data_IF_632102434166
#
_entry.id   IF_632102434166
#
_cell.length_a   1.000
_cell.length_b   1.000
_cell.length_c   1.000
_cell.angle_alpha   90.00
_cell.angle_beta   90.00
_cell.angle_gamma   90.00
#
_symmetry.space_group_name_H-M   'P 1'
#
loop_
_entity.id
_entity.type
_entity.pdbx_description
1 polymer ?
#
# COMPACT_ATOMS: atom_id res chain seq x y z
N UNK A 1 -10.91 33.02 1.19
CA UNK A 1 -9.50 32.53 0.97
C UNK A 1 -8.64 31.33 2.25
N UNK A 2 -8.78 30.44 2.26
CA UNK A 2 -7.84 29.23 3.02
C UNK A 2 -7.51 28.29 2.49
N UNK A 3 -6.29 28.79 1.82
CA UNK A 3 -5.08 28.13 1.24
C UNK A 3 -4.52 27.47 2.58
N UNK A 4 -4.89 25.91 2.99
CA UNK A 4 -3.58 25.25 3.85
C UNK A 4 -2.86 24.94 3.28
N UNK A 5 -1.75 25.07 3.24
CA UNK A 5 -0.84 24.48 2.14
C UNK A 5 -0.34 23.05 2.93
N UNK A 6 -0.95 22.14 2.68
CA UNK A 6 -0.20 20.93 2.76
C UNK A 6 1.11 20.73 2.21
N UNK A 7 1.91 20.19 2.50
CA UNK A 7 3.45 20.26 1.86
C UNK A 7 2.73 18.98 1.16
N UNK A 8 2.89 18.94 0.06
CA UNK A 8 2.90 17.55 -0.67
C UNK A 8 4.28 17.18 -1.01
N UNK A 9 4.58 15.94 0.25
CA UNK A 9 5.23 15.10 0.03
C UNK A 9 5.24 14.51 -0.85
N UNK A 10 5.54 14.28 -2.20
CA UNK A 10 5.46 13.89 -3.08
C UNK A 10 5.24 12.54 -3.50
N UNK A 11 4.09 11.81 -3.19
CA UNK A 11 3.95 10.30 -3.15
C UNK A 11 4.23 9.72 -4.65
N UNK A 12 5.40 8.87 -4.47
CA UNK A 12 5.43 7.64 -5.69
C UNK A 12 5.44 6.58 -5.47
N UNK A 13 5.37 6.27 -6.82
CA UNK A 13 5.38 4.10 -6.79
C UNK A 13 6.43 4.00 -6.00
N UNK A 14 6.56 2.59 -5.61
CA UNK A 14 7.10 2.07 -4.46
C UNK A 14 6.64 2.49 -3.04
N UNK A 15 6.16 4.00 -2.83
CA UNK A 15 6.31 4.42 -1.32
C UNK A 15 5.29 3.46 -0.71
N UNK A 16 5.14 3.09 0.31
CA UNK A 16 5.08 2.97 1.61
C UNK A 16 3.52 4.06 2.40
N UNK A 17 2.25 3.98 1.71
CA UNK A 17 1.24 4.91 2.67
C UNK A 17 0.24 4.56 3.36
N UNK A 18 0.42 5.08 4.25
CA UNK A 18 -0.92 5.25 5.35
C UNK A 18 -2.46 6.05 4.57
N UNK A 19 -3.35 5.35 4.75
CA UNK A 19 -4.56 6.02 4.12
C UNK A 19 -5.56 6.30 5.18
N UNK A 20 -6.28 6.95 5.47
CA UNK A 20 -6.68 7.53 6.90
C UNK A 20 -8.37 7.59 5.81
N UNK A 21 -9.08 6.86 6.77
CA UNK A 21 -10.57 7.23 6.76
C UNK A 21 -11.53 6.97 7.66
N UNK A 22 -12.09 8.25 8.07
CA UNK A 22 -12.86 8.25 9.49
C UNK A 22 -14.74 7.23 9.50
N UNK A 23 -15.18 6.99 10.41
CA UNK A 23 -16.18 6.04 10.44
C UNK A 23 -17.65 7.30 10.46
N UNK A 24 -18.26 6.78 9.78
CA UNK A 24 -19.45 8.03 9.64
C UNK A 24 -20.41 8.68 11.04
N UNK A 25 -20.00 7.42 12.00
CA UNK A 25 -20.37 7.56 13.64
C UNK A 25 -19.83 8.25 14.24
N UNK A 26 -18.40 8.74 14.11
CA UNK A 26 -17.57 9.48 14.02
C UNK A 26 -16.50 9.11 15.50
N UNK A 27 -16.94 7.91 15.81
CA UNK A 27 -16.12 7.09 17.04
C UNK A 27 -14.50 6.49 16.30
N UNK A 28 -14.21 7.42 15.40
CA UNK A 28 -12.69 6.95 15.04
C UNK A 28 -12.10 6.52 13.54
N UNK A 29 -11.67 6.26 13.05
CA UNK A 29 -11.09 5.97 11.75
C UNK A 29 -10.06 4.51 11.55
N UNK A 30 -10.35 4.52 10.58
CA UNK A 30 -9.07 2.73 10.13
C UNK A 30 -7.85 3.38 8.77
N UNK A 31 -6.43 3.33 9.58
CA UNK A 31 -5.98 3.67 9.21
C UNK A 31 -5.32 2.36 8.34
N UNK A 32 -4.78 2.41 6.99
CA UNK A 32 -4.14 1.19 6.47
C UNK A 32 -3.27 0.95 5.67
N UNK A 33 -2.00 0.54 5.50
CA UNK A 33 -0.70 0.65 5.00
C UNK A 33 -1.14 0.19 3.76
N UNK A 34 -0.46 0.91 2.39
CA UNK A 34 -0.71 0.36 1.43
C UNK A 34 0.51 0.57 0.52
N UNK A 35 1.16 0.12 -0.62
CA UNK A 35 2.42 0.39 -1.10
C UNK A 35 1.18 0.94 -2.83
N UNK A 36 2.12 2.11 -3.04
CA UNK A 36 1.88 2.85 -4.32
C UNK A 36 2.33 2.56 -5.22
N UNK A 37 1.06 1.88 -6.66
CA UNK A 37 1.62 1.17 -7.65
C UNK A 37 1.54 2.73 -8.80
N UNK A 38 1.18 3.70 -8.87
CA UNK A 38 1.16 4.91 -10.06
C UNK A 38 0.22 6.16 -8.95
N UNK A 39 0.38 7.31 -9.20
CA UNK A 39 -0.51 8.74 -8.98
C UNK A 39 -0.71 9.06 -10.28
N UNK A 40 -1.74 9.55 -10.41
CA UNK A 40 -2.28 10.15 -11.46
C UNK A 40 -3.93 11.62 -11.34
N UNK A 41 -2.79 12.62 -11.09
CA UNK A 41 -4.03 13.99 -10.45
C UNK A 41 -4.12 13.35 -8.92
N UNK A 42 -5.43 13.21 -8.54
CA UNK A 42 -5.86 13.09 -7.61
C UNK A 42 -6.52 11.39 -7.48
N UNK A 43 -6.27 10.40 -8.26
CA UNK A 43 -5.95 8.76 -8.30
C UNK A 43 -5.10 8.36 -7.67
N UNK A 44 -4.94 7.51 -6.27
CA UNK A 44 -3.55 6.56 -6.23
C UNK A 44 -4.28 5.28 -6.96
N UNK A 45 -3.36 4.38 -7.49
CA UNK A 45 -3.63 3.42 -7.82
C UNK A 45 -2.28 2.55 -6.79
N UNK A 46 -3.02 1.27 -5.86
CA UNK A 46 -2.24 0.75 -4.75
C UNK A 46 -2.51 -1.12 -4.58
N UNK A 47 -1.31 -1.09 -4.38
CA UNK A 47 -1.55 -2.77 -4.04
C UNK A 47 -1.65 -3.11 -2.00
N UNK A 48 -2.43 -4.06 -1.29
CA UNK A 48 -3.01 -3.86 -0.02
C UNK A 48 -1.51 -4.49 0.91
N UNK A 49 -1.68 -3.68 1.89
CA UNK A 49 -0.97 -4.76 2.83
C UNK A 49 -1.76 -5.68 3.69
N UNK A 50 -0.98 -6.48 4.11
CA UNK A 50 -1.69 -7.47 5.48
C UNK A 50 -0.50 -7.68 5.90
N UNK A 51 -0.77 -8.14 7.61
CA UNK A 51 -0.06 -8.52 8.32
C UNK A 51 -0.62 -10.38 8.90
N UNK A 52 -1.43 -10.30 8.68
CA UNK A 52 -2.33 -11.70 8.80
C UNK A 52 -1.70 -12.36 7.47
N UNK A 53 -1.23 -13.26 7.09
CA UNK A 53 -0.75 -14.04 6.13
C UNK A 53 -1.26 -15.10 6.40
N UNK A 54 -0.68 -15.74 7.63
CA UNK A 54 -0.92 -16.65 8.15
C UNK A 54 -2.52 -17.42 8.23
N UNK A 55 -3.23 -16.20 8.39
CA UNK A 55 -4.89 -16.76 8.28
C UNK A 55 -5.34 -16.40 7.37
N UNK A 56 -4.58 -16.72 6.46
CA UNK A 56 -5.20 -16.87 5.12
C UNK A 56 -4.96 -18.54 4.56
N UNK A 57 -5.92 -19.29 3.73
CA UNK A 57 -5.69 -20.27 2.58
C UNK A 57 -5.15 -20.32 2.07
N UNK A 58 -4.18 -21.61 1.45
CA UNK A 58 -2.64 -21.78 0.85
C UNK A 58 -3.09 -20.97 -0.26
N UNK A 59 -4.23 -21.43 -0.82
CA UNK A 59 -4.36 -20.95 -2.15
C UNK A 59 -4.48 -19.07 -2.41
N UNK A 60 -4.80 -18.33 -1.48
CA UNK A 60 -4.98 -17.24 -1.26
C UNK A 60 -3.40 -16.57 -1.20
N UNK A 61 -2.87 -17.78 -0.58
CA UNK A 61 -1.41 -17.46 0.03
C UNK A 61 -0.33 -16.83 -0.92
N UNK A 62 -0.54 -17.63 -2.17
CA UNK A 62 0.14 -17.74 -3.59
C UNK A 62 0.60 -16.23 -4.06
N UNK A 63 -0.90 -14.98 -3.80
CA UNK A 63 -0.52 -13.78 -4.28
C UNK A 63 0.09 -12.87 -3.12
N UNK A 64 0.76 -13.40 -2.51
CA UNK A 64 1.17 -12.38 -1.35
C UNK A 64 2.91 -12.38 -1.40
N UNK A 65 3.07 -11.41 -1.70
CA UNK A 65 4.79 -10.97 -1.81
C UNK A 65 5.43 -10.81 -0.23
N UNK A 66 5.93 -11.35 0.26
CA UNK A 66 6.71 -10.79 1.42
C UNK A 66 7.20 -9.64 1.60
N UNK A 67 7.08 -8.88 2.20
CA UNK A 67 8.30 -7.33 2.21
C UNK A 67 9.55 -8.06 3.43
N UNK A 68 10.57 -8.16 2.17
CA UNK A 68 11.57 -8.54 3.15
C UNK A 68 12.50 -7.92 4.08
N UNK A 69 12.34 -6.20 3.71
CA UNK A 69 12.69 -5.32 4.76
C UNK A 69 11.97 -4.22 4.98
N UNK A 70 10.54 -4.88 5.37
CA UNK A 70 9.65 -3.85 5.82
C UNK A 70 9.95 -3.02 7.36
N UNK A 71 10.80 -3.12 7.90
CA UNK A 71 11.44 -2.19 9.02
C UNK A 71 12.17 -1.05 8.16
N UNK A 72 13.01 -1.57 7.50
CA UNK A 72 13.24 -0.08 6.34
C UNK A 72 12.21 0.92 6.23
N UNK A 73 11.18 -0.50 5.36
CA UNK A 73 9.71 0.65 4.66
C UNK A 73 9.20 1.01 5.84
N UNK A 74 9.09 1.19 6.83
CA UNK A 74 8.67 1.94 7.96
C UNK A 74 7.06 1.34 8.59
N UNK A 75 7.38 0.08 8.27
CA UNK A 75 6.58 -1.19 9.01
C UNK A 75 6.88 -1.47 10.12
N UNK A 76 5.59 -1.59 11.13
CA UNK A 76 5.96 -2.07 12.29
C UNK A 76 6.32 -3.30 12.36
N UNK A 77 5.52 -4.31 12.07
CA UNK A 77 5.98 -5.56 11.72
C UNK A 77 5.39 -6.13 10.27
N UNK A 78 6.03 -7.53 10.67
CA UNK A 78 6.42 -8.46 8.80
C UNK A 78 4.63 -8.44 8.49
N UNK A 79 4.96 -7.87 6.93
CA UNK A 79 4.04 -7.85 6.06
C UNK A 79 3.94 -7.83 5.06
N UNK A 80 2.86 -8.92 3.79
CA UNK A 80 3.21 -8.70 2.84
C UNK A 80 2.34 -7.94 1.66
N UNK A 81 2.43 -7.84 0.70
CA UNK A 81 2.17 -7.27 -0.56
C UNK A 81 1.12 -8.28 -1.11
N UNK A 82 -0.34 -7.94 -1.27
CA UNK A 82 -1.30 -8.84 -2.02
C UNK A 82 -1.34 -8.10 -3.74
N UNK A 83 -0.81 -9.04 -4.23
CA UNK A 83 -1.01 -8.54 -5.79
C UNK A 83 -2.08 -8.91 -6.57
N UNK A 84 -3.07 -9.61 -5.75
CA UNK A 84 -4.16 -10.49 -6.32
C UNK A 84 -5.12 -9.04 -7.21
N UNK A 85 -5.28 -7.81 -6.42
CA UNK A 85 -5.84 -7.02 -7.26
C UNK A 85 -5.13 -5.65 -7.03
N UNK A 86 -5.27 -4.47 -8.02
CA UNK A 86 -4.99 -3.24 -7.76
C UNK A 86 -6.43 -2.40 -7.38
N UNK A 87 -5.90 -1.76 -6.64
CA UNK A 87 -7.08 -1.17 -5.88
C UNK A 87 -6.61 0.39 -6.42
N UNK A 88 -7.65 1.11 -6.36
CA UNK A 88 -7.77 2.52 -6.53
C UNK A 88 -8.24 3.46 -5.82
N UNK A 89 -8.27 4.63 -5.67
CA UNK A 89 -9.03 5.81 -4.45
C UNK A 89 -8.62 7.34 -4.83
N UNK A 90 -9.65 7.88 -5.08
CA UNK A 90 -9.37 9.09 -5.14
C UNK A 90 -9.15 10.01 -4.03
N UNK A 91 -7.80 10.47 -3.70
CA UNK A 91 -7.40 11.66 -2.43
C UNK A 91 -8.85 12.00 -2.08
N UNK A 92 -9.33 12.39 -2.48
CA UNK A 92 -10.58 13.60 -2.38
C UNK A 92 -11.87 12.77 -1.33
N UNK A 93 -11.53 11.20 -1.32
CA UNK A 93 -12.19 10.97 -0.48
C UNK A 93 -11.53 10.46 0.79
N UNK A 94 -10.70 10.62 0.71
CA UNK A 94 -9.72 10.16 2.09
C UNK A 94 -8.91 11.38 2.48
N UNK A 95 -9.64 11.09 4.12
CA UNK A 95 -9.16 12.14 5.39
C UNK A 95 -7.65 12.59 5.39
N UNK A 96 -6.75 11.81 5.53
CA UNK A 96 -5.62 12.22 5.24
C UNK A 96 -4.73 11.17 4.38
N UNK A 97 -3.57 11.50 3.98
CA UNK A 97 -2.45 10.19 3.24
C UNK A 97 -1.66 10.92 3.85
N UNK A 98 -0.71 9.12 4.73
CA UNK A 98 0.87 10.13 5.14
C UNK A 98 1.48 8.98 4.48
N UNK A 99 2.46 9.37 3.90
CA UNK A 99 3.85 8.92 3.94
C UNK A 99 4.56 8.44 4.63
N UNK A 100 4.09 6.62 4.60
CA UNK A 100 5.22 5.97 6.18
C UNK A 100 6.71 5.64 5.60
N UNK A 101 6.93 5.20 4.13
CA UNK A 101 8.25 4.66 3.79
C UNK A 101 8.42 4.65 2.25
N UNK A 102 8.92 3.82 2.05
CA UNK A 102 9.35 2.93 0.62
C UNK A 102 9.90 1.56 0.34
N UNK A 103 9.39 0.44 -0.19
CA UNK A 103 10.03 -0.70 -0.22
C UNK A 103 11.82 -0.31 -0.95
N UNK A 104 13.03 -0.91 -0.53
CA UNK A 104 14.01 -0.53 -1.11
C UNK A 104 14.16 -1.57 -2.35
N UNK A 105 15.64 -1.71 -2.82
CA UNK A 105 15.46 -2.20 -3.78
C UNK A 105 15.38 -3.50 -4.25
N UNK A 106 15.70 -4.70 -2.89
CA UNK A 106 15.78 -5.75 -3.15
C UNK A 106 14.09 -6.39 -3.19
N UNK A 107 13.61 -5.28 -2.54
CA UNK A 107 12.00 -5.95 -2.12
C UNK A 107 11.19 -5.07 -3.61
N UNK A 108 11.53 -4.17 -4.42
CA UNK A 108 10.88 -3.77 -5.70
C UNK A 108 11.46 -4.71 -6.81
N UNK A 109 12.64 -5.46 -6.58
CA UNK A 109 13.13 -6.16 -7.70
C UNK A 109 12.60 -7.96 -7.50
N UNK A 110 12.54 -8.00 -6.39
CA UNK A 110 11.88 -8.96 -5.17
C UNK A 110 10.35 -9.24 -5.85
N UNK A 111 9.72 -8.42 -5.64
CA UNK A 111 8.06 -7.67 -6.12
C UNK A 111 8.08 -8.00 -7.63
N UNK A 112 8.74 -7.35 -8.42
CA UNK A 112 8.93 -7.10 -9.77
C UNK A 112 8.86 -8.78 -10.49
N UNK A 113 9.89 -9.54 -10.32
CA UNK A 113 9.98 -10.92 -10.52
C UNK A 113 8.29 -12.07 -9.73
N UNK A 114 8.59 -11.68 -8.73
CA UNK A 114 7.31 -12.48 -8.68
C UNK A 114 5.76 -11.95 -9.07
N UNK A 115 5.60 -10.88 -9.47
CA UNK A 115 4.29 -10.50 -9.92
C UNK A 115 4.81 -11.11 -11.84
N UNK A 116 5.38 -10.55 -12.72
CA UNK A 116 5.98 -11.61 -13.59
C UNK A 116 6.03 -13.33 -13.59
N UNK A 117 6.33 -13.86 -12.64
CA UNK A 117 5.69 -15.23 -12.30
C UNK A 117 4.26 -15.77 -12.36
N UNK A 118 3.65 -14.67 -11.50
CA UNK A 118 1.75 -15.34 -11.46
C UNK A 118 1.60 -14.74 -12.61
N UNK A 119 1.20 -13.52 -13.59
CA UNK A 119 1.27 -13.37 -15.01
C UNK A 119 1.12 -14.75 -15.75
N UNK A 120 2.52 -15.30 -16.06
CA UNK A 120 2.96 -16.54 -16.63
C UNK A 120 2.21 -17.83 -16.41
N UNK A 121 1.66 -17.99 -15.21
CA UNK A 121 0.36 -19.20 -14.62
C UNK A 121 -0.47 -18.72 -14.74
N UNK A 122 -1.41 -17.52 -15.40
CA UNK A 122 -2.55 -17.44 -15.08
C UNK A 122 -3.11 -17.63 -16.95
#
# INVERSE_FOLDING_TARGET
MHGSKMMNKTISPNDVVGLYVSYLDGTGGKRRPVLILKTYKEELSFFRLTSQYESKSSKIRKQYYPIKHWKEAGLKKPSWIDVGSVLKVNRTHLDSVTKIGALDTDDIDGLAQFIKKIDYHK
#
